data_IF_654839960518
#
_entry.id   IF_654839960518
#
_cell.length_a   1.000
_cell.length_b   1.000
_cell.length_c   1.000
_cell.angle_alpha   90.00
_cell.angle_beta   90.00
_cell.angle_gamma   90.00
#
_symmetry.space_group_name_H-M   'P 1'
#
loop_
_entity.id
_entity.type
_entity.pdbx_description
1 polymer ?
#
# COMPACT_ATOMS: atom_id res chain seq x y z
N UNK A 1 -54.10 57.63 15.50
CA UNK A 1 -52.35 57.54 14.87
C UNK A 1 -52.06 56.42 15.80
N UNK A 2 -51.74 55.18 14.89
CA UNK A 2 -50.72 53.91 15.78
C UNK A 2 -49.84 53.25 15.25
N UNK A 3 -48.73 53.83 16.31
CA UNK A 3 -47.44 53.50 15.71
C UNK A 3 -47.19 52.00 14.95
N UNK A 4 -46.69 51.62 13.47
CA UNK A 4 -46.31 50.85 13.17
C UNK A 4 -44.63 50.38 13.66
N UNK A 5 -44.31 49.05 14.11
CA UNK A 5 -43.54 48.26 14.97
C UNK A 5 -43.02 47.78 13.72
N UNK A 6 -41.92 48.10 13.32
CA UNK A 6 -41.07 47.30 12.43
C UNK A 6 -40.32 46.00 13.18
N UNK A 7 -40.01 44.89 12.81
CA UNK A 7 -39.46 44.10 13.17
C UNK A 7 -38.41 43.76 12.66
N UNK A 8 -37.37 44.42 12.68
CA UNK A 8 -36.08 43.56 12.21
C UNK A 8 -35.58 42.11 12.35
N UNK A 9 -35.90 41.54 11.68
CA UNK A 9 -35.23 39.78 11.62
C UNK A 9 -33.76 39.95 11.18
N UNK A 10 -32.70 40.10 11.88
CA UNK A 10 -31.31 40.13 11.85
C UNK A 10 -31.33 38.41 11.68
N UNK A 11 -30.98 37.91 10.63
CA UNK A 11 -30.86 36.28 10.31
C UNK A 11 -29.30 36.01 10.85
N UNK A 12 -28.99 35.16 11.68
CA UNK A 12 -27.56 34.73 11.85
C UNK A 12 -27.54 33.65 11.02
N UNK A 13 -26.76 33.81 9.87
CA UNK A 13 -26.33 32.59 9.04
C UNK A 13 -24.94 32.04 9.84
N UNK A 14 -25.61 31.10 10.74
CA UNK A 14 -24.50 29.99 11.22
C UNK A 14 -23.44 28.78 9.83
N UNK A 15 -22.24 29.88 9.30
CA UNK A 15 -21.41 29.08 8.71
C UNK A 15 -20.91 28.04 9.33
N UNK A 16 -21.74 26.83 9.47
CA UNK A 16 -21.29 25.75 9.78
C UNK A 16 -19.37 25.22 8.97
N UNK A 17 -18.12 25.86 9.82
CA UNK A 17 -17.05 25.38 9.16
C UNK A 17 -17.27 23.71 9.39
N UNK A 18 -17.26 23.13 8.78
CA UNK A 18 -16.85 21.91 8.56
C UNK A 18 -15.55 21.55 8.27
N UNK A 19 -14.75 21.11 9.37
CA UNK A 19 -13.55 20.91 9.67
C UNK A 19 -13.57 19.37 8.83
N UNK A 20 -12.87 19.94 7.40
CA UNK A 20 -12.61 18.30 7.00
C UNK A 20 -11.50 17.68 7.61
N UNK A 21 -11.64 16.65 8.28
CA UNK A 21 -10.47 16.07 8.99
C UNK A 21 -9.79 15.12 7.88
N UNK A 22 -8.36 15.44 8.36
CA UNK A 22 -7.51 14.70 7.65
C UNK A 22 -7.30 13.36 8.19
N UNK A 23 -8.48 12.71 7.49
CA UNK A 23 -8.30 11.25 7.65
C UNK A 23 -7.23 10.23 6.63
N UNK A 24 -6.44 9.72 8.05
CA UNK A 24 -5.34 9.31 7.24
C UNK A 24 -5.58 7.76 6.28
N UNK A 25 -5.68 8.00 5.10
CA UNK A 25 -6.04 6.96 3.80
C UNK A 25 -5.21 6.32 3.91
N UNK A 26 -3.95 5.97 4.99
CA UNK A 26 -3.22 4.36 4.83
C UNK A 26 -3.32 3.82 6.31
N UNK A 27 -4.57 3.99 7.26
CA UNK A 27 -5.07 3.54 8.29
C UNK A 27 -4.88 1.98 7.99
N UNK A 28 -5.70 1.99 7.09
CA UNK A 28 -6.19 0.16 6.77
C UNK A 28 -4.46 -0.61 6.11
N UNK A 29 -3.99 0.08 5.93
CA UNK A 29 -2.15 -0.69 5.59
C UNK A 29 -1.76 -0.77 6.68
N UNK A 30 -1.57 -0.13 8.03
CA UNK A 30 -1.14 0.30 8.60
C UNK A 30 -0.69 -2.07 9.36
N UNK A 31 -1.38 -2.69 9.17
CA UNK A 31 -0.96 -3.72 9.40
C UNK A 31 0.61 -4.11 8.67
N UNK A 32 0.78 -3.87 7.40
CA UNK A 32 2.28 -4.09 6.95
C UNK A 32 3.65 -2.91 7.42
N UNK A 33 3.21 -2.13 8.59
CA UNK A 33 4.76 -1.23 8.98
C UNK A 33 5.47 -2.43 9.44
N UNK A 34 6.38 -2.39 9.26
CA UNK A 34 7.58 -2.77 9.95
C UNK A 34 8.45 -3.37 8.66
N UNK A 35 9.47 -4.93 9.59
CA UNK A 35 10.16 -5.34 8.50
C UNK A 35 9.59 -6.63 8.50
N UNK A 36 9.55 -7.36 7.43
CA UNK A 36 8.92 -8.98 7.20
C UNK A 36 10.29 -9.44 6.50
N UNK A 37 10.53 -11.17 6.69
CA UNK A 37 11.79 -11.69 6.16
C UNK A 37 11.03 -13.14 5.56
N UNK A 38 11.87 -13.34 4.75
CA UNK A 38 11.58 -14.94 4.17
C UNK A 38 12.90 -15.49 3.65
N UNK A 39 12.86 -16.43 4.55
CA UNK A 39 14.48 -17.47 4.11
C UNK A 39 14.22 -18.10 2.83
N UNK A 40 14.96 -18.11 2.34
CA UNK A 40 14.69 -19.53 1.13
C UNK A 40 15.60 -20.35 1.07
N UNK A 41 15.52 -21.69 0.50
CA UNK A 41 16.34 -23.29 0.58
C UNK A 41 17.38 -23.03 0.90
N UNK A 42 18.11 -22.18 0.01
CA UNK A 42 19.61 -22.17 -0.28
C UNK A 42 20.47 -21.00 0.63
N UNK A 43 19.76 -20.54 2.40
CA UNK A 43 20.06 -20.25 3.35
C UNK A 43 19.93 -18.54 2.91
N UNK A 44 19.68 -18.07 1.93
CA UNK A 44 19.85 -16.42 1.29
C UNK A 44 18.19 -16.22 1.95
N UNK A 45 18.19 -14.87 2.53
CA UNK A 45 16.87 -14.33 2.57
C UNK A 45 16.76 -13.23 1.51
N UNK A 46 14.86 -12.75 1.64
CA UNK A 46 14.57 -11.52 1.34
C UNK A 46 14.09 -11.04 2.58
N UNK A 47 14.21 -9.97 2.62
CA UNK A 47 13.57 -8.52 3.56
C UNK A 47 13.01 -7.72 2.91
N UNK A 48 11.86 -7.01 3.50
CA UNK A 48 10.45 -6.27 2.81
C UNK A 48 10.23 -4.98 4.42
N UNK A 49 10.45 -4.17 4.51
CA UNK A 49 10.33 -3.12 4.89
C UNK A 49 9.24 -2.08 4.52
N UNK A 50 8.26 -1.79 5.82
CA UNK A 50 7.21 -0.73 5.28
C UNK A 50 7.07 0.40 6.64
N UNK A 51 7.49 1.71 5.87
CA UNK A 51 7.04 2.86 6.77
C UNK A 51 6.03 3.78 6.42
N UNK A 52 5.59 4.38 6.91
CA UNK A 52 4.13 5.67 7.01
C UNK A 52 5.33 6.48 6.65
N UNK A 53 4.62 7.35 5.51
CA UNK A 53 5.37 8.74 5.05
C UNK A 53 4.59 9.46 5.76
N UNK A 54 3.59 9.85 5.41
CA UNK A 54 2.47 10.55 5.81
C UNK A 54 0.56 10.02 5.12
N UNK A 55 -0.18 10.57 5.54
CA UNK A 55 -1.51 10.30 5.34
C UNK A 55 -1.97 9.72 4.45
N UNK A 56 -1.26 9.77 3.13
CA UNK A 56 -1.44 9.11 1.83
C UNK A 56 -0.37 8.70 1.30
N UNK A 57 0.84 7.76 1.93
CA UNK A 57 1.72 7.44 1.61
C UNK A 57 2.61 6.44 2.36
N UNK A 58 2.70 5.54 1.91
CA UNK A 58 3.63 4.70 2.62
C UNK A 58 4.56 4.30 1.55
N UNK A 59 6.08 4.35 2.15
CA UNK A 59 7.50 4.08 1.73
C UNK A 59 7.53 2.27 2.21
N UNK A 60 7.98 1.91 1.18
CA UNK A 60 8.36 0.29 1.21
C UNK A 60 10.04 0.05 0.19
N UNK A 61 11.05 -0.82 1.20
CA UNK A 61 11.85 -1.65 0.34
C UNK A 61 12.41 -3.20 0.46
N UNK A 62 12.07 -3.51 -1.04
CA UNK A 62 12.85 -4.90 -0.74
C UNK A 62 14.31 -5.34 -0.68
N UNK A 63 14.85 -5.95 0.18
CA UNK A 63 16.27 -6.01 -0.27
C UNK A 63 16.64 -7.77 0.03
N UNK A 64 17.41 -8.50 -0.90
CA UNK A 64 18.13 -9.73 -0.93
C UNK A 64 19.44 -9.91 -0.03
N UNK A 65 19.61 -10.89 0.94
CA UNK A 65 20.67 -10.78 1.61
C UNK A 65 21.39 -12.28 1.60
N UNK A 66 23.09 -12.29 0.64
CA UNK A 66 23.48 -13.59 0.36
C UNK A 66 24.10 -14.15 1.93
N UNK A 67 23.80 -15.90 1.75
CA UNK A 67 24.67 -16.07 3.00
C UNK A 67 26.12 -15.80 3.36
N UNK A 68 26.59 -15.38 2.26
CA UNK A 68 28.28 -14.48 2.27
C UNK A 68 27.86 -12.71 2.89
N UNK A 69 26.84 -12.63 3.88
CA UNK A 69 26.66 -11.03 3.56
C UNK A 69 26.56 -10.21 3.15
N UNK A 70 26.87 -10.72 1.74
CA UNK A 70 26.31 -9.06 0.43
C UNK A 70 24.39 -8.98 0.70
N UNK A 71 24.52 -8.09 0.30
CA UNK A 71 23.02 -7.52 0.14
C UNK A 71 22.67 -6.83 -1.03
N UNK A 72 21.34 -6.58 -1.35
CA UNK A 72 21.18 -5.74 -2.91
C UNK A 72 19.65 -5.39 -2.75
N UNK A 73 19.56 -4.20 -2.78
CA UNK A 73 17.85 -4.11 -3.06
C UNK A 73 17.57 -4.38 -4.93
N UNK A 74 16.86 -4.82 -4.41
CA UNK A 74 15.63 -5.54 -4.99
C UNK A 74 14.66 -4.25 -5.84
N UNK A 75 14.08 -3.93 -5.26
CA UNK A 75 12.80 -3.28 -5.41
C UNK A 75 12.61 -1.67 -4.30
N UNK A 76 12.49 -0.64 -5.04
CA UNK A 76 11.67 0.71 -4.20
C UNK A 76 10.33 0.35 -3.97
N UNK A 77 9.53 0.44 -2.84
CA UNK A 77 8.02 -0.04 -3.50
C UNK A 77 7.35 1.25 -2.39
N UNK A 78 5.97 1.39 -3.27
CA UNK A 78 5.11 2.47 -2.32
C UNK A 78 3.98 1.81 -2.64
N UNK A 79 2.82 2.31 -1.37
CA UNK A 79 1.05 2.63 -1.23
C UNK A 79 1.08 3.88 -1.10
N UNK A 80 0.32 4.38 -2.02
CA UNK A 80 -0.09 5.56 -2.33
C UNK A 80 -1.92 6.07 -2.52
N UNK A 81 -2.52 6.79 -2.21
CA UNK A 81 -3.80 7.36 -2.72
C UNK A 81 -3.64 8.52 -3.08
N UNK A 82 -3.82 8.97 -4.36
CA UNK A 82 -3.57 9.65 -4.96
C UNK A 82 -5.10 9.92 -6.54
N UNK A 83 -5.73 10.92 -6.11
CA UNK A 83 -7.07 11.31 -6.96
C UNK A 83 -8.11 10.14 -6.56
N UNK A 84 -8.56 10.11 -5.50
CA UNK A 84 -9.22 9.10 -5.16
C UNK A 84 -9.34 7.09 -5.09
N UNK A 85 -7.85 6.75 -5.16
CA UNK A 85 -7.49 5.71 -5.81
C UNK A 85 -5.96 5.14 -5.25
N UNK A 86 -6.12 4.20 -4.66
CA UNK A 86 -4.72 3.53 -3.96
C UNK A 86 -4.28 2.86 -5.13
N UNK A 87 -3.09 2.99 -4.96
CA UNK A 87 -1.77 2.22 -6.01
C UNK A 87 -0.78 1.47 -5.30
N UNK A 88 -0.67 0.14 -5.70
CA UNK A 88 0.76 -0.38 -5.46
C UNK A 88 1.68 -0.23 -5.82
N UNK A 89 3.05 0.51 -5.85
CA UNK A 89 3.95 0.89 -7.04
C UNK A 89 5.47 0.45 -6.89
N UNK A 90 5.80 0.18 -7.72
CA UNK A 90 7.29 -0.99 -7.82
C UNK A 90 7.86 -0.15 -8.37
N UNK A 91 9.46 -0.46 -8.10
CA UNK A 91 10.40 -0.10 -9.07
C UNK A 91 11.10 -0.89 -8.97
N UNK A 92 11.17 -1.89 -9.77
CA UNK A 92 12.31 -3.22 -9.63
C UNK A 92 13.96 -2.88 -10.51
N UNK A 93 14.90 -3.12 -9.20
CA UNK A 93 16.04 -2.68 -9.47
C UNK A 93 16.76 -3.64 -11.06
N UNK A 94 16.89 -2.93 -12.24
CA UNK A 94 17.65 -3.29 -13.37
C UNK A 94 16.36 -4.17 -14.00
N UNK A 95 14.84 -3.74 -14.19
CA UNK A 95 14.07 -3.64 -14.76
C UNK A 95 13.45 -2.47 -15.21
N UNK A 96 12.24 -2.81 -16.77
CA UNK A 96 11.46 -2.06 -16.92
C UNK A 96 12.21 -0.64 -17.20
N UNK A 97 13.40 -0.31 -17.64
CA UNK A 97 14.73 0.64 -17.99
C UNK A 97 14.51 1.36 -16.57
N UNK A 98 14.81 0.92 -15.39
CA UNK A 98 14.29 1.43 -14.46
C UNK A 98 13.14 2.46 -13.94
N UNK A 99 12.05 2.16 -14.86
CA UNK A 99 10.89 3.17 -14.88
C UNK A 99 10.03 2.11 -13.56
N UNK A 100 8.86 3.11 -12.98
CA UNK A 100 8.24 2.34 -12.35
C UNK A 100 6.78 1.85 -12.62
N UNK A 101 6.70 1.00 -11.93
CA UNK A 101 5.34 0.40 -12.46
C UNK A 101 4.05 0.58 -11.39
N UNK A 102 2.95 0.94 -11.85
CA UNK A 102 1.88 1.38 -10.72
C UNK A 102 0.67 0.12 -11.39
N UNK A 103 0.27 -0.39 -10.16
CA UNK A 103 -0.82 -1.39 -9.94
C UNK A 103 -2.14 -0.72 -9.58
N UNK A 104 -3.53 -1.16 -9.73
CA UNK A 104 -4.18 -0.21 -9.14
C UNK A 104 -4.75 -1.28 -8.24
N UNK A 105 -5.21 -0.45 -6.89
CA UNK A 105 -5.82 -1.33 -5.47
C UNK A 105 -7.09 -1.26 -5.92
N UNK A 106 -7.93 -3.02 -6.29
CA UNK A 106 -9.02 -2.98 -6.28
C UNK A 106 -9.43 -3.72 -5.40
N UNK A 107 -8.85 -4.10 -4.47
CA UNK A 107 -9.59 -4.16 -3.37
C UNK A 107 -8.41 -4.32 -1.93
N UNK A 108 -9.05 -4.00 -0.18
CA UNK A 108 -8.14 -3.28 0.50
C UNK A 108 -8.42 -3.45 1.74
N UNK A 109 -8.34 -4.39 3.17
CA UNK A 109 -8.52 -4.13 4.17
C UNK A 109 -7.57 -4.16 5.17
N UNK A 110 -8.26 -4.37 6.42
CA UNK A 110 -6.75 -4.37 7.45
C UNK A 110 -5.91 -5.75 7.94
N UNK A 111 -6.50 -6.44 6.77
CA UNK A 111 -5.73 -7.99 6.62
C UNK A 111 -5.50 -8.42 5.38
N UNK A 112 -5.07 -7.39 4.39
CA UNK A 112 -4.39 -7.46 2.84
C UNK A 112 -5.21 -6.74 2.04
N UNK A 113 -4.38 -6.61 0.55
CA UNK A 113 -4.63 -5.97 -0.57
C UNK A 113 -4.58 -6.85 -2.05
N UNK A 114 -5.55 -6.97 -2.78
CA UNK A 114 -5.26 -6.76 -4.12
C UNK A 114 -5.02 -5.99 -5.09
N UNK A 115 -3.94 -5.53 -5.70
CA UNK A 115 -3.02 -4.86 -7.00
C UNK A 115 -3.59 -5.24 -8.03
N UNK A 116 -3.87 -4.61 -9.35
CA UNK A 116 -4.10 -5.13 -10.25
C UNK A 116 -3.41 -3.90 -11.32
N UNK A 117 -2.96 -4.42 -12.68
CA UNK A 117 -2.31 -3.98 -13.49
C UNK A 117 -2.31 -5.31 -15.11
N UNK A 118 -3.39 -5.34 -15.39
CA UNK A 118 -4.62 -5.95 -16.62
C UNK A 118 -3.04 -6.32 -17.98
N UNK A 119 -3.20 -5.14 -18.12
CA UNK A 119 -2.11 -4.78 -19.37
C UNK A 119 -0.76 -4.61 -19.24
N UNK A 120 -0.32 -5.23 -18.05
CA UNK A 120 1.06 -5.34 -17.30
C UNK A 120 1.20 -6.99 -18.58
N UNK A 121 2.54 -7.06 -18.56
CA UNK A 121 2.97 -8.30 -19.05
C UNK A 121 3.35 -9.48 -17.64
N UNK A 122 3.64 -9.31 -17.15
CA UNK A 122 3.58 -10.29 -15.53
C UNK A 122 4.74 -9.44 -15.08
N UNK A 123 4.14 -9.30 -13.43
CA UNK A 123 2.49 -10.02 -13.02
C UNK A 123 1.68 -8.78 -13.18
N UNK A 124 0.70 -9.70 -13.20
CA UNK A 124 -0.59 -8.68 -13.79
C UNK A 124 -1.35 -8.67 -12.41
N UNK A 125 -1.23 -9.28 -11.20
CA UNK A 125 -1.77 -9.04 -10.00
C UNK A 125 -0.61 -8.95 -8.61
N UNK A 126 -0.90 -8.57 -7.87
CA UNK A 126 -0.22 -8.88 -6.48
C UNK A 126 -0.84 -8.38 -5.77
N UNK A 127 -0.96 -9.56 -4.78
CA UNK A 127 -1.60 -9.79 -3.03
C UNK A 127 -1.24 -10.30 -2.26
N UNK A 128 -1.34 -9.36 -1.12
CA UNK A 128 -1.30 -9.23 0.17
C UNK A 128 -2.32 -9.88 0.99
N UNK A 129 -1.78 -10.79 2.28
CA UNK A 129 -2.83 -11.67 2.92
C UNK A 129 -1.85 -11.60 4.04
N UNK A 130 -2.61 -10.95 5.11
CA UNK A 130 -2.14 -10.56 6.65
C UNK A 130 -2.53 -12.04 7.12
N UNK A 131 -2.16 -13.25 7.69
CA UNK A 131 -1.91 -14.55 7.74
C UNK A 131 -2.10 -14.69 9.32
N UNK A 132 -1.24 -13.56 10.23
CA UNK A 132 -1.49 -14.30 11.36
C UNK A 132 -0.68 -12.38 11.93
N UNK A 133 -0.51 -11.76 13.10
CA UNK A 133 0.13 -10.58 13.29
C UNK A 133 1.60 -10.78 13.15
N UNK A 134 1.99 -11.59 12.77
CA UNK A 134 3.80 -11.88 12.56
C UNK A 134 3.69 -12.98 10.96
N UNK A 135 2.61 -13.12 10.22
CA UNK A 135 3.29 -13.76 9.14
C UNK A 135 2.18 -13.01 8.15
N UNK A 136 2.79 -13.11 6.60
CA UNK A 136 2.53 -12.52 5.21
C UNK A 136 2.15 -13.47 4.34
N UNK A 137 1.38 -14.20 3.51
CA UNK A 137 1.53 -14.52 2.61
C UNK A 137 0.84 -13.37 1.47
N UNK A 138 2.17 -13.22 1.04
CA UNK A 138 2.48 -12.52 -0.37
C UNK A 138 2.78 -12.86 -1.45
N UNK A 139 1.81 -12.69 -2.84
CA UNK A 139 1.91 -14.05 -4.11
C UNK A 139 1.71 -13.24 -5.36
N UNK A 140 2.11 -12.79 -6.52
CA UNK A 140 2.17 -12.21 -7.44
C UNK A 140 1.33 -13.51 -8.67
N UNK A 141 0.79 -13.07 -9.77
CA UNK A 141 0.24 -13.79 -10.73
C UNK A 141 -0.03 -13.31 -11.73
N UNK A 142 -0.33 -13.93 -13.29
CA UNK A 142 -0.76 -13.74 -14.57
C UNK A 142 -2.01 -13.21 -14.71
N UNK A 143 -3.38 -12.77 -13.49
CA UNK A 143 -4.26 -13.26 -13.34
C UNK A 143 -5.17 -13.83 -14.99
N UNK A 144 -6.67 -13.64 -14.72
CA UNK A 144 -6.93 -14.93 -15.74
C UNK A 144 -6.43 -15.02 -16.92
N UNK A 145 -5.47 -14.21 -17.63
CA UNK A 145 -5.21 -15.01 -18.40
C UNK A 145 -3.82 -15.86 -18.75
N UNK A 146 -3.36 -15.67 -17.47
CA UNK A 146 -2.17 -16.43 -17.32
C UNK A 146 -2.36 -17.16 -15.83
N UNK A 147 -3.42 -18.10 -15.66
CA UNK A 147 -3.20 -18.59 -14.52
C UNK A 147 -2.22 -19.61 -13.24
N UNK A 148 -1.70 -20.15 -14.85
CA UNK A 148 -0.36 -21.05 -14.54
C UNK A 148 0.89 -20.20 -14.05
N UNK A 149 0.76 -18.75 -14.22
CA UNK A 149 1.67 -17.92 -13.75
C UNK A 149 1.78 -17.44 -12.44
N UNK A 150 2.41 -18.36 -11.06
CA UNK A 150 2.22 -17.74 -9.68
C UNK A 150 3.71 -17.56 -9.14
N UNK A 151 4.05 -16.76 -8.69
CA UNK A 151 5.00 -16.79 -7.14
C UNK A 151 4.92 -16.18 -5.86
N UNK A 152 4.94 -17.16 -5.07
CA UNK A 152 4.26 -17.09 -3.70
C UNK A 152 5.49 -17.05 -2.81
N UNK A 153 5.60 -15.73 -2.07
CA UNK A 153 6.04 -15.35 -0.58
C UNK A 153 5.50 -15.81 0.47
N UNK A 154 5.96 -15.78 1.87
CA UNK A 154 6.15 -16.19 3.17
C UNK A 154 6.72 -15.52 3.67
N UNK A 155 7.12 -14.64 4.20
CA UNK A 155 7.44 -13.17 5.42
C UNK A 155 6.65 -13.84 6.77
N UNK A 156 7.40 -13.35 7.29
CA UNK A 156 7.72 -13.59 8.60
C UNK A 156 8.34 -12.09 9.44
N UNK A 157 7.55 -11.63 10.63
CA UNK A 157 7.59 -10.51 11.19
C UNK A 157 9.01 -10.56 11.40
N UNK A 158 9.74 -9.21 11.30
CA UNK A 158 11.26 -9.25 12.45
C UNK A 158 10.83 -8.80 13.59
N UNK A 159 11.30 -9.55 14.90
CA UNK A 159 11.20 -9.20 16.32
C UNK A 159 12.20 -8.15 16.46
N UNK A 160 11.81 -7.02 16.66
CA UNK A 160 13.43 -6.22 17.43
C UNK A 160 13.50 -6.46 19.06
#
# INVERSE_FOLDING_TARGET
>A
MRPLILLIIVGFSFYAFTKKSNENKMQSFKWLEGTWSMKKKNGSSIRESWFPHNDSLMLGESMSFATTGHSKVLENLRLAYQAGTYYYISKVNGQNDGREVAFRITSHSEKGFVAEKPDHDFPKRITYELITKDSIHAFIDGGPSMPEKKSDFYYSRNKN
#
